data_IF_465261378597
#
_entry.id   IF_465261378597
#
_cell.length_a   1.000
_cell.length_b   1.000
_cell.length_c   1.000
_cell.angle_alpha   90.00
_cell.angle_beta   90.00
_cell.angle_gamma   90.00
#
_symmetry.space_group_name_H-M   'P 1'
#
loop_
_entity.id
_entity.type
_entity.pdbx_description
1 polymer ?
#
# COMPACT_ATOMS: atom_id res chain seq x y z
N UNK A 1 29.60 -7.36 -7.06
CA UNK A 1 29.94 -6.16 -7.68
C UNK A 1 29.11 -5.06 -7.47
N UNK A 2 30.03 -3.65 -7.22
CA UNK A 2 29.68 -2.67 -6.92
C UNK A 2 29.83 -1.18 -7.89
N UNK A 3 29.28 -0.24 -8.25
CA UNK A 3 29.30 0.84 -9.00
C UNK A 3 30.59 1.25 -9.43
N UNK A 4 31.48 1.42 -8.25
CA UNK A 4 32.92 1.38 -8.39
C UNK A 4 33.97 0.62 -9.04
N UNK A 5 33.63 -0.85 -8.92
CA UNK A 5 34.39 -1.73 -9.38
C UNK A 5 33.43 -1.65 -11.36
N UNK A 6 32.37 -1.68 -11.46
CA UNK A 6 31.96 -1.18 -12.76
C UNK A 6 32.81 0.40 -13.71
N UNK A 7 33.10 1.21 -12.70
CA UNK A 7 33.31 2.17 -13.51
C UNK A 7 35.12 2.24 -13.36
N UNK A 8 35.46 1.68 -12.64
CA UNK A 8 37.08 0.73 -12.64
C UNK A 8 37.38 -0.08 -13.45
N UNK A 9 37.01 -1.09 -13.63
CA UNK A 9 37.02 -2.01 -14.86
C UNK A 9 36.55 -1.79 -16.36
N UNK A 10 35.83 -0.57 -16.64
CA UNK A 10 35.58 -0.13 -17.67
C UNK A 10 34.22 -0.95 -18.37
N UNK A 11 33.64 -1.39 -17.61
CA UNK A 11 32.46 -2.26 -17.64
C UNK A 11 31.31 -1.85 -18.43
N UNK A 12 31.40 -0.39 -18.03
CA UNK A 12 29.77 0.16 -18.77
C UNK A 12 30.14 0.78 -19.95
N UNK A 13 29.15 -0.10 -20.86
CA UNK A 13 28.96 0.15 -22.50
C UNK A 13 28.16 1.11 -23.06
N UNK A 14 26.64 1.90 -21.79
CA UNK A 14 26.47 2.71 -22.33
C UNK A 14 25.60 3.43 -20.56
N UNK A 15 25.44 4.69 -20.75
CA UNK A 15 25.05 5.63 -19.36
C UNK A 15 24.29 6.98 -19.89
N UNK A 16 23.24 7.14 -19.29
CA UNK A 16 22.68 8.39 -19.48
C UNK A 16 21.76 8.78 -18.46
N UNK A 17 21.25 10.28 -17.98
CA UNK A 17 20.57 11.01 -17.40
C UNK A 17 19.33 10.34 -17.99
N UNK A 18 18.65 10.01 -17.16
CA UNK A 18 16.70 9.49 -17.30
C UNK A 18 15.70 10.39 -16.23
N UNK A 19 14.88 9.83 -16.22
CA UNK A 19 13.76 10.11 -15.33
C UNK A 19 12.93 11.90 -15.87
N UNK A 20 13.17 12.77 -14.89
CA UNK A 20 12.33 13.70 -15.09
C UNK A 20 13.00 14.85 -15.86
N UNK A 21 14.61 14.51 -16.20
CA UNK A 21 15.35 15.63 -16.73
C UNK A 21 15.41 15.14 -18.46
N UNK A 22 15.23 13.93 -18.79
CA UNK A 22 15.07 13.21 -20.33
C UNK A 22 14.02 14.12 -20.43
N UNK A 23 12.95 13.75 -19.75
CA UNK A 23 11.34 14.04 -20.20
C UNK A 23 11.67 15.74 -20.33
N UNK A 24 12.17 16.78 -19.79
CA UNK A 24 12.16 17.68 -19.66
C UNK A 24 10.87 18.07 -18.69
N UNK A 25 10.34 17.67 -17.56
CA UNK A 25 9.50 17.77 -16.30
C UNK A 25 10.15 17.68 -15.18
N UNK A 26 11.49 18.07 -15.42
CA UNK A 26 12.75 18.42 -14.08
C UNK A 26 12.36 19.93 -13.40
N UNK A 27 11.65 19.50 -12.41
CA UNK A 27 12.15 21.07 -11.20
C UNK A 27 13.27 21.48 -10.89
N UNK A 28 13.46 22.37 -10.06
CA UNK A 28 15.12 22.85 -9.26
C UNK A 28 15.54 21.60 -8.47
N UNK A 29 14.34 21.34 -7.31
CA UNK A 29 14.59 19.78 -6.41
C UNK A 29 14.64 18.82 -6.99
N UNK A 30 14.45 18.41 -8.80
CA UNK A 30 14.66 17.01 -9.29
C UNK A 30 16.07 16.51 -8.93
N UNK A 31 15.71 14.95 -8.53
CA UNK A 31 16.90 14.83 -8.16
C UNK A 31 17.83 14.15 -9.69
N UNK A 32 18.82 13.67 -10.10
CA UNK A 32 19.38 13.46 -11.22
C UNK A 32 19.44 12.03 -11.44
N UNK A 33 18.50 10.98 -11.89
CA UNK A 33 18.64 10.01 -12.00
C UNK A 33 19.59 9.14 -13.51
N UNK A 34 20.20 8.11 -13.01
CA UNK A 34 21.24 7.54 -14.06
C UNK A 34 20.98 6.81 -14.17
N UNK A 35 20.55 5.79 -15.52
CA UNK A 35 20.59 4.59 -15.64
C UNK A 35 21.77 4.15 -17.36
N UNK A 36 22.08 3.09 -16.49
CA UNK A 36 22.58 2.25 -17.77
C UNK A 36 22.94 0.85 -18.31
N UNK A 37 24.11 0.49 -18.73
CA UNK A 37 24.21 -1.46 -18.94
C UNK A 37 25.29 -1.46 -19.06
N UNK A 38 25.92 -2.26 -18.90
CA UNK A 38 27.10 -2.99 -18.54
C UNK A 38 27.18 -4.32 -19.24
N UNK A 39 28.73 -4.92 -19.06
CA UNK A 39 28.58 -6.08 -19.37
C UNK A 39 29.75 -7.20 -18.72
N UNK A 40 29.21 -7.80 -18.02
CA UNK A 40 30.36 -8.50 -16.64
C UNK A 40 31.45 -9.38 -17.38
N UNK A 41 32.74 -9.08 -16.99
CA UNK A 41 33.69 -10.18 -16.90
C UNK A 41 33.41 -11.67 -17.15
N UNK A 42 33.59 -12.39 -18.70
CA UNK A 42 33.71 -13.78 -18.92
C UNK A 42 34.12 -14.71 -17.81
N UNK A 43 35.05 -14.24 -16.68
CA UNK A 43 34.79 -15.32 -15.45
C UNK A 43 33.54 -15.12 -14.72
N UNK A 44 33.07 -14.15 -14.26
CA UNK A 44 31.98 -13.43 -13.23
C UNK A 44 30.68 -14.01 -14.60
N UNK A 45 30.67 -14.04 -15.57
CA UNK A 45 29.48 -14.50 -16.14
C UNK A 45 29.78 -15.87 -16.00
N UNK A 46 30.38 -16.47 -16.31
CA UNK A 46 30.45 -18.87 -16.38
C UNK A 46 30.99 -18.96 -15.00
N UNK A 47 30.95 -18.22 -13.64
CA UNK A 47 30.96 -18.70 -12.25
C UNK A 47 29.74 -18.37 -11.68
N UNK A 48 29.49 -18.54 -10.22
CA UNK A 48 27.99 -18.36 -9.78
C UNK A 48 28.41 -16.32 -9.10
N UNK A 49 29.16 -15.87 -9.66
CA UNK A 49 29.35 -14.49 -9.31
C UNK A 49 27.94 -13.61 -10.71
N UNK A 50 27.71 -14.32 -11.24
CA UNK A 50 26.23 -13.44 -12.44
C UNK A 50 25.28 -12.27 -11.13
N UNK A 51 25.66 -11.40 -11.86
CA UNK A 51 24.94 -10.18 -11.37
C UNK A 51 23.34 -9.55 -12.53
N UNK A 52 22.13 -9.59 -12.05
CA UNK A 52 21.31 -8.80 -12.45
C UNK A 52 21.02 -7.55 -13.34
N UNK A 53 21.95 -6.44 -12.11
CA UNK A 53 21.70 -5.27 -11.69
C UNK A 53 22.73 -4.88 -10.78
N UNK A 54 23.09 -3.67 -10.87
CA UNK A 54 23.55 -2.79 -9.71
C UNK A 54 23.18 -1.14 -9.64
N UNK A 55 22.60 -1.07 -8.28
CA UNK A 55 22.26 0.11 -8.11
C UNK A 55 22.68 0.83 -6.40
N UNK A 56 22.91 2.13 -6.50
CA UNK A 56 22.94 2.41 -5.31
C UNK A 56 22.24 2.67 -4.31
N UNK A 57 22.24 2.99 -2.94
CA UNK A 57 20.86 2.86 -1.89
C UNK A 57 19.83 3.76 -2.86
N UNK A 58 20.00 4.57 -3.06
CA UNK A 58 18.42 5.53 -3.26
C UNK A 58 17.90 5.00 -4.39
N UNK A 59 18.70 4.06 -5.29
CA UNK A 59 18.12 4.24 -6.28
C UNK A 59 17.96 5.17 -7.37
N UNK A 60 18.43 6.14 -7.30
CA UNK A 60 18.91 7.34 -8.10
C UNK A 60 20.04 6.54 -9.54
N UNK A 61 20.78 5.60 -9.29
CA UNK A 61 21.72 4.81 -10.21
C UNK A 61 21.40 3.74 -10.54
N UNK A 62 21.26 3.05 -11.40
CA UNK A 62 21.10 1.87 -11.92
C UNK A 62 21.68 1.40 -13.06
N UNK A 63 22.52 0.27 -13.04
CA UNK A 63 23.07 -0.44 -14.53
C UNK A 63 22.38 -1.77 -14.19
N UNK A 64 22.03 -1.96 -15.88
CA UNK A 64 21.45 -3.52 -16.08
C UNK A 64 22.96 -4.36 -16.87
N UNK A 65 22.76 -5.37 -16.23
CA UNK A 65 23.48 -6.40 -17.16
C UNK A 65 22.53 -6.93 -18.44
N UNK A 66 23.80 -6.49 -19.42
CA UNK A 66 23.04 -6.76 -20.94
C UNK A 66 22.32 -7.38 -21.09
N UNK A 67 22.36 -8.82 -20.48
CA UNK A 67 21.62 -10.25 -20.58
C UNK A 67 20.09 -9.87 -19.90
N UNK A 68 20.11 -9.49 -18.71
CA UNK A 68 18.96 -8.65 -18.18
C UNK A 68 18.70 -7.19 -18.42
N UNK A 69 19.12 -6.54 -19.50
CA UNK A 69 18.69 -5.35 -20.42
C UNK A 69 17.83 -6.00 -21.57
N UNK A 70 18.58 -6.89 -22.20
CA UNK A 70 17.94 -7.33 -23.56
C UNK A 70 16.32 -8.15 -22.36
N UNK A 71 16.24 -8.78 -21.51
CA UNK A 71 15.25 -9.25 -21.11
C UNK A 71 14.12 -8.51 -21.12
N UNK A 72 14.56 -7.58 -20.29
CA UNK A 72 13.47 -6.15 -20.20
C UNK A 72 13.06 -5.59 -21.70
N UNK A 73 13.63 -5.02 -22.22
CA UNK A 73 13.22 -4.72 -23.69
C UNK A 73 12.85 -5.83 -24.30
N UNK A 74 12.48 -7.05 -24.33
CA UNK A 74 11.80 -8.25 -25.12
C UNK A 74 9.87 -7.79 -24.00
N UNK A 75 10.21 -7.59 -22.81
CA UNK A 75 9.38 -7.43 -22.02
C UNK A 75 8.48 -5.98 -22.84
N UNK A 76 8.58 -5.23 -23.27
CA UNK A 76 8.74 -3.80 -23.67
C UNK A 76 8.54 -2.95 -22.48
N UNK A 77 9.76 -3.04 -21.14
CA UNK A 77 9.85 -2.18 -20.31
C UNK A 77 9.64 -0.55 -20.56
N UNK A 78 8.79 0.10 -20.19
CA UNK A 78 8.87 1.31 -20.66
C UNK A 78 10.19 2.23 -19.96
N UNK A 79 11.14 1.84 -19.25
CA UNK A 79 12.06 2.34 -18.20
C UNK A 79 13.38 2.55 -19.31
N UNK A 80 13.06 0.51 -20.05
CA UNK A 80 14.47 0.15 -21.14
C UNK A 80 13.61 1.16 -22.43
N UNK A 81 12.90 1.18 -22.94
CA UNK A 81 12.84 1.39 -24.08
C UNK A 81 12.83 3.08 -24.00
N UNK A 82 12.72 3.80 -23.07
CA UNK A 82 13.20 5.19 -22.73
C UNK A 82 14.47 4.97 -23.04
N UNK A 83 15.47 4.35 -22.19
CA UNK A 83 16.22 4.13 -22.69
C UNK A 83 17.21 4.18 -23.54
N UNK A 84 16.94 3.26 -24.78
CA UNK A 84 17.09 3.48 -25.74
C UNK A 84 17.00 4.34 -26.93
N UNK A 85 15.67 5.43 -26.37
CA UNK A 85 15.17 6.11 -26.85
C UNK A 85 15.77 8.06 -26.21
N UNK A 86 16.53 7.95 -25.03
CA UNK A 86 17.06 8.89 -24.45
C UNK A 86 17.45 10.23 -25.49
N UNK A 87 17.40 11.45 -25.60
CA UNK A 87 17.92 12.27 -26.45
C UNK A 87 19.81 12.41 -26.25
N UNK A 88 20.31 12.83 -27.16
CA UNK A 88 21.50 12.20 -27.24
C UNK A 88 22.66 13.56 -26.62
N UNK A 89 21.57 14.38 -25.87
CA UNK A 89 22.38 15.71 -25.06
C UNK A 89 22.57 14.93 -23.50
N UNK A 90 21.70 13.71 -23.07
CA UNK A 90 21.89 13.46 -22.13
C UNK A 90 22.44 12.17 -22.08
N UNK A 91 23.24 11.73 -22.87
CA UNK A 91 23.81 10.27 -23.65
C UNK A 91 25.18 10.97 -22.19
N UNK A 92 25.43 10.65 -21.22
CA UNK A 92 27.05 10.41 -20.40
C UNK A 92 28.27 9.66 -21.23
N UNK A 93 27.49 8.32 -21.50
CA UNK A 93 28.96 6.89 -21.96
C UNK A 93 27.83 6.18 -22.84
N UNK A 94 28.98 6.23 -24.11
CA UNK A 94 28.65 5.15 -24.90
C UNK A 94 29.47 4.65 -25.93
N UNK A 95 29.77 3.24 -25.46
CA UNK A 95 30.95 2.58 -26.59
C UNK A 95 30.53 2.11 -27.81
N UNK A 96 30.83 2.00 -28.92
CA UNK A 96 30.92 1.43 -30.33
C UNK A 96 29.51 -0.13 -29.78
N UNK A 97 30.51 -0.46 -28.89
CA UNK A 97 29.25 -1.82 -28.82
C UNK A 97 27.62 -1.48 -28.82
N UNK A 98 27.71 -0.72 -28.06
CA UNK A 98 26.61 -0.49 -27.92
C UNK A 98 25.34 0.08 -29.36
N UNK A 99 26.35 0.31 -29.87
CA UNK A 99 25.30 0.85 -31.50
C UNK A 99 25.00 -0.43 -32.37
N UNK A 100 25.45 -1.72 -32.13
CA UNK A 100 24.69 -3.04 -32.12
C UNK A 100 23.35 -3.09 -31.95
N UNK A 101 23.09 -2.45 -30.65
CA UNK A 101 21.81 -2.54 -30.04
C UNK A 101 20.81 -1.38 -31.05
N UNK A 102 21.39 -0.19 -30.29
CA UNK A 102 20.91 0.84 -30.96
C UNK A 102 20.15 0.79 -32.67
N UNK A 103 20.96 -0.05 -33.40
CA UNK A 103 20.66 -0.53 -34.73
C UNK A 103 19.02 -1.03 -35.09
N UNK A 104 19.01 -1.97 -33.73
CA UNK A 104 17.72 -3.17 -33.62
C UNK A 104 16.84 -2.14 -32.92
N UNK A 105 16.72 -1.39 -32.43
CA UNK A 105 16.16 -0.61 -30.93
C UNK A 105 14.57 -0.86 -31.48
N UNK A 106 14.00 -0.25 -32.83
CA UNK A 106 12.91 0.01 -33.20
C UNK A 106 11.92 -1.72 -32.79
N UNK A 107 12.82 -3.07 -33.58
CA UNK A 107 12.24 -4.45 -33.29
C UNK A 107 11.63 -4.40 -32.04
N UNK A 108 12.22 -3.72 -31.02
CA UNK A 108 11.82 -4.13 -29.56
C UNK A 108 10.28 -3.36 -29.44
N UNK A 109 9.99 -2.76 -30.14
CA UNK A 109 8.57 -1.85 -30.19
C UNK A 109 7.47 -3.32 -30.68
N UNK A 110 6.67 -3.77 -30.14
CA UNK A 110 5.66 -4.49 -30.13
C UNK A 110 4.24 -4.17 -30.04
N UNK A 111 3.45 -4.93 -29.90
CA UNK A 111 1.76 -4.49 -29.18
C UNK A 111 2.06 -4.89 -27.62
N UNK A 112 2.82 -5.73 -27.13
CA UNK A 112 3.05 -5.94 -25.78
C UNK A 112 3.43 -4.12 -24.85
N UNK A 113 3.71 -3.13 -25.98
CA UNK A 113 3.50 -1.72 -25.25
C UNK A 113 1.78 -1.38 -24.53
N UNK A 114 1.18 -1.69 -25.03
CA UNK A 114 -0.01 -1.94 -24.64
C UNK A 114 -0.82 -2.23 -23.54
N UNK A 115 -0.21 -3.74 -22.68
CA UNK A 115 0.07 -4.19 -21.51
C UNK A 115 0.99 -3.59 -20.77
N UNK A 116 2.10 -3.20 -21.11
CA UNK A 116 3.37 -2.44 -20.10
C UNK A 116 3.22 -1.25 -19.95
N UNK A 117 3.06 -0.20 -20.80
CA UNK A 117 2.55 0.81 -20.70
C UNK A 117 1.08 0.79 -19.66
N UNK A 118 0.00 0.59 -20.24
CA UNK A 118 -1.30 0.68 -19.84
C UNK A 118 -1.26 -0.15 -18.32
N UNK A 119 -0.65 -1.17 -17.95
CA UNK A 119 -0.55 -1.77 -16.26
C UNK A 119 0.09 -0.95 -15.60
N UNK A 120 1.26 0.19 -16.28
CA UNK A 120 2.03 0.54 -15.30
C UNK A 120 1.42 2.10 -14.74
N UNK A 121 0.19 2.31 -16.36
CA UNK A 121 -0.47 3.38 -15.75
C UNK A 121 -1.76 3.44 -14.80
N UNK A 122 -2.11 2.08 -15.23
CA UNK A 122 -3.61 1.53 -14.51
C UNK A 122 -3.09 1.19 -12.71
N UNK A 123 -1.85 0.89 -12.43
CA UNK A 123 -1.04 1.04 -11.29
C UNK A 123 -0.68 2.46 -10.68
N UNK A 124 -0.78 3.54 -11.57
CA UNK A 124 -0.19 4.89 -10.72
C UNK A 124 -1.48 5.22 -10.28
N UNK A 125 -2.44 4.93 -11.16
CA UNK A 125 -3.91 5.65 -11.13
C UNK A 125 -4.82 4.92 -9.60
N UNK A 126 -4.24 4.04 -9.58
CA UNK A 126 -4.35 2.97 -8.23
C UNK A 126 -3.98 3.66 -6.89
N UNK A 127 -2.47 3.85 -7.41
CA UNK A 127 -1.66 4.10 -6.17
C UNK A 127 -2.29 5.79 -5.80
N UNK A 128 -2.80 6.63 -6.61
CA UNK A 128 -3.34 8.15 -6.59
C UNK A 128 -4.62 8.08 -5.67
N UNK A 129 -5.56 6.58 -6.17
CA UNK A 129 -6.58 6.41 -5.11
C UNK A 129 -6.48 6.32 -4.15
N UNK A 130 -5.46 5.43 -3.84
CA UNK A 130 -5.54 4.64 -1.85
C UNK A 130 -4.69 6.06 -1.54
N UNK A 131 -3.89 6.84 -1.97
CA UNK A 131 -3.30 8.11 -1.45
C UNK A 131 -4.24 9.23 -0.75
N UNK A 132 -4.98 8.91 -1.94
CA UNK A 132 -6.74 10.22 -1.95
C UNK A 132 -7.61 9.46 -0.51
N UNK A 133 -7.72 8.39 -0.66
CA UNK A 133 -8.42 7.63 0.81
C UNK A 133 -7.71 8.03 2.33
N UNK A 134 -6.54 7.47 2.04
CA UNK A 134 -5.89 7.88 3.49
C UNK A 134 -5.63 9.32 3.48
N UNK A 135 -5.45 10.41 2.79
CA UNK A 135 -5.58 11.63 3.29
C UNK A 135 -6.94 11.96 3.50
N UNK A 136 -7.79 11.90 2.94
CA UNK A 136 -9.30 12.64 3.12
C UNK A 136 -10.15 11.54 4.53
N UNK A 137 -9.32 10.48 4.62
CA UNK A 137 -9.88 9.44 5.90
C UNK A 137 -8.72 9.09 6.72
N UNK A 138 -8.10 10.48 7.80
CA UNK A 138 -7.26 9.77 8.14
C UNK A 138 -7.75 8.77 9.70
N UNK A 139 -6.90 8.28 10.32
CA UNK A 139 -6.79 6.98 11.07
C UNK A 139 -6.58 7.70 12.74
N UNK A 140 -8.00 7.87 13.77
CA UNK A 140 -6.90 8.44 14.88
C UNK A 140 -5.75 7.57 15.70
N UNK A 141 -5.33 8.31 16.21
CA UNK A 141 -3.80 7.41 16.95
C UNK A 141 -4.17 7.02 18.00
N UNK A 142 -5.52 6.90 18.41
CA UNK A 142 -5.98 5.85 19.70
C UNK A 142 -6.90 4.92 18.58
N UNK A 143 -5.94 3.71 19.05
CA UNK A 143 -6.64 2.41 18.61
C UNK A 143 -8.05 2.08 18.98
N UNK A 144 -9.49 1.85 18.78
CA UNK A 144 -10.27 1.22 19.12
C UNK A 144 -10.06 0.11 19.53
N UNK A 145 -10.50 -0.60 20.82
CA UNK A 145 -10.69 -1.36 21.40
C UNK A 145 -11.99 -2.72 21.24
N UNK A 146 -11.96 -3.94 21.40
CA UNK A 146 -12.43 -4.92 21.29
C UNK A 146 -14.41 -4.54 21.70
N UNK A 147 -14.15 -3.88 22.59
CA UNK A 147 -15.91 -3.02 22.99
C UNK A 147 -16.06 -2.62 22.49
N UNK A 148 -15.40 -1.55 21.72
CA UNK A 148 -16.32 -0.55 20.73
C UNK A 148 -16.95 -1.29 19.38
N UNK A 149 -16.49 -2.64 19.47
CA UNK A 149 -17.01 -3.60 18.34
C UNK A 149 -18.13 -4.57 19.43
N UNK A 150 -18.41 -4.19 20.33
CA UNK A 150 -19.45 -4.81 21.47
C UNK A 150 -21.01 -4.12 21.53
N UNK A 151 -22.08 -5.34 20.69
CA UNK A 151 -23.83 -4.71 20.90
C UNK A 151 -23.76 -5.48 22.02
N UNK A 152 -24.74 -4.34 22.87
CA UNK A 152 -26.31 -5.18 23.83
C UNK A 152 -27.16 -5.40 23.18
N UNK A 153 -27.87 -6.56 22.86
CA UNK A 153 -29.10 -6.34 22.09
C UNK A 153 -30.37 -6.16 23.08
N UNK A 154 -31.08 -5.44 22.52
CA UNK A 154 -32.67 -4.66 22.84
C UNK A 154 -33.83 -4.95 22.45
N UNK A 155 -34.63 -5.69 22.59
CA UNK A 155 -35.66 -5.55 21.65
C UNK A 155 -35.28 -6.03 20.28
N UNK A 156 -35.98 -5.30 19.61
CA UNK A 156 -35.69 -5.38 18.25
C UNK A 156 -34.44 -4.60 17.42
N UNK A 157 -33.65 -4.02 18.49
CA UNK A 157 -32.48 -3.44 18.32
C UNK A 157 -30.95 -3.63 18.90
N UNK A 158 -29.85 -2.96 18.63
CA UNK A 158 -28.91 -2.66 19.56
C UNK A 158 -28.44 -1.82 20.17
N UNK A 159 -27.08 -1.53 21.16
CA UNK A 159 -26.97 -0.96 21.37
C UNK A 159 -25.58 -0.61 22.04
N UNK A 160 -24.71 0.09 21.67
CA UNK A 160 -23.35 -0.03 21.86
C UNK A 160 -22.96 -0.62 23.59
N UNK A 161 -22.31 -1.76 23.57
CA UNK A 161 -21.40 -2.29 25.31
C UNK A 161 -21.15 -0.86 26.04
N UNK A 162 -20.31 -0.64 25.44
CA UNK A 162 -19.59 1.15 26.49
C UNK A 162 -20.82 1.90 26.79
N UNK A 163 -21.21 1.98 25.78
CA UNK A 163 -22.61 3.28 26.49
C UNK A 163 -23.27 2.58 27.58
N UNK A 164 -23.78 1.38 27.34
CA UNK A 164 -24.62 0.48 27.72
C UNK A 164 -23.84 0.46 29.63
N UNK A 165 -22.64 0.13 29.31
CA UNK A 165 -21.88 -0.37 30.98
C UNK A 165 -22.09 1.34 31.34
N UNK A 166 -21.51 2.61 30.98
CA UNK A 166 -21.64 3.71 31.01
C UNK A 166 -22.61 4.17 32.08
N UNK A 167 -24.00 3.61 31.53
CA UNK A 167 -25.44 4.55 31.56
C UNK A 167 -25.58 3.58 33.37
N UNK A 168 -25.03 2.21 33.26
CA UNK A 168 -25.41 1.57 34.29
C UNK A 168 -24.39 2.04 35.39
N UNK A 169 -23.49 2.59 35.43
CA UNK A 169 -21.96 3.05 36.19
C UNK A 169 -21.72 1.71 36.35
N UNK A 170 -21.34 0.50 35.44
CA UNK A 170 -20.37 0.09 35.29
C UNK A 170 -18.83 -0.38 34.70
N UNK A 171 -17.85 -1.02 35.94
CA UNK A 171 -17.16 -0.63 34.73
C UNK A 171 -16.80 -2.17 34.44
N UNK A 172 -15.98 -2.56 33.00
CA UNK A 172 -15.95 -3.18 32.20
C UNK A 172 -14.87 -4.53 32.98
N UNK A 173 -13.80 -4.43 33.88
CA UNK A 173 -12.89 -4.68 34.55
C UNK A 173 -13.35 -5.89 36.01
N UNK A 174 -14.48 -5.13 36.43
CA UNK A 174 -15.22 -6.47 37.04
C UNK A 174 -16.68 -6.68 36.70
N UNK A 175 -16.46 -6.92 35.14
CA UNK A 175 -17.77 -8.09 34.30
C UNK A 175 -16.84 -9.11 34.40
N UNK A 176 -17.82 -9.94 34.04
CA UNK A 176 -17.54 -11.47 33.66
C UNK A 176 -18.50 -11.72 32.43
N UNK A 177 -17.54 -12.61 31.58
CA UNK A 177 -18.85 -12.98 30.37
C UNK A 177 -18.48 -14.58 29.84
N UNK A 178 -19.53 -15.44 29.64
CA UNK A 178 -19.45 -16.85 28.90
C UNK A 178 -20.11 -16.46 27.85
N UNK A 179 -19.72 -17.21 26.57
CA UNK A 179 -20.04 -17.95 25.26
C UNK A 179 -21.24 -18.01 25.72
N UNK A 180 -22.71 -17.54 24.67
CA UNK A 180 -24.29 -18.49 24.81
C UNK A 180 -23.89 -19.95 23.60
N UNK A 181 -24.43 -20.72 24.57
CA UNK A 181 -24.09 -22.42 23.43
C UNK A 181 -24.73 -22.22 22.12
N UNK A 182 -24.18 -22.46 20.97
CA UNK A 182 -24.44 -21.99 19.79
C UNK A 182 -25.15 -21.12 18.86
N UNK A 183 -24.44 -19.90 19.90
CA UNK A 183 -24.43 -18.93 19.33
C UNK A 183 -23.34 -18.09 19.22
N UNK A 184 -22.95 -17.78 17.98
CA UNK A 184 -21.43 -17.62 17.08
C UNK A 184 -21.85 -16.27 17.49
N UNK A 185 -20.13 -15.55 17.86
CA UNK A 185 -19.91 -14.24 18.93
C UNK A 185 -20.65 -13.43 20.03
N UNK A 186 -21.96 -14.23 20.44
CA UNK A 186 -22.42 -13.85 21.61
C UNK A 186 -22.38 -14.05 23.33
N UNK A 187 -22.44 -13.34 23.70
CA UNK A 187 -22.37 -13.36 25.22
C UNK A 187 -22.92 -12.97 26.32
N UNK A 188 -23.13 -13.75 27.00
CA UNK A 188 -23.84 -13.26 28.53
C UNK A 188 -23.05 -12.69 29.58
N UNK A 189 -23.16 -11.35 29.82
CA UNK A 189 -22.66 -10.60 30.45
C UNK A 189 -23.38 -10.33 32.20
N UNK A 190 -22.18 -10.70 32.97
CA UNK A 190 -22.34 -10.79 34.64
C UNK A 190 -21.41 -9.80 35.47
N UNK A 191 -21.96 -9.50 36.54
CA UNK A 191 -21.06 -8.42 37.12
C UNK A 191 -21.19 -8.74 38.17
N UNK A 192 -19.53 -8.26 39.19
CA UNK A 192 -18.83 -8.37 40.45
C UNK A 192 -19.38 -7.51 41.27
N UNK A 193 -20.37 -7.18 41.54
CA UNK A 193 -20.84 -6.04 42.36
C UNK A 193 -19.96 -6.14 43.83
N UNK A 194 -19.79 -7.06 44.72
CA UNK A 194 -18.58 -6.99 45.82
C UNK A 194 -17.53 -6.29 45.51
N UNK A 195 -16.60 -6.71 44.23
CA UNK A 195 -15.59 -6.27 44.25
C UNK A 195 -15.68 -5.06 43.87
N UNK A 196 -16.52 -4.65 43.03
CA UNK A 196 -16.67 -3.12 42.27
C UNK A 196 -16.97 -2.31 43.77
N UNK A 197 -17.68 -2.58 44.85
CA UNK A 197 -18.17 -2.08 46.04
C UNK A 197 -16.54 -1.75 46.89
N UNK A 198 -15.99 -2.79 46.95
CA UNK A 198 -14.47 -2.68 47.74
C UNK A 198 -13.83 -2.23 47.33
N UNK A 199 -13.82 -1.87 46.06
CA UNK A 199 -12.64 -1.32 44.96
C UNK A 199 -13.14 0.61 45.12
N UNK A 200 -14.35 1.03 44.97
CA UNK A 200 -15.15 2.48 44.57
C UNK A 200 -15.62 2.68 45.78
N UNK A 201 -15.66 2.13 47.08
CA UNK A 201 -16.39 2.41 47.77
C UNK A 201 -18.04 3.19 47.58
N UNK A 202 -18.57 3.02 47.06
CA UNK A 202 -19.57 3.17 46.19
C UNK A 202 -20.21 2.27 45.37
N UNK A 203 -21.64 2.01 45.44
CA UNK A 203 -22.51 0.99 44.53
C UNK A 203 -22.92 1.44 43.59
N UNK A 204 -22.49 0.98 42.39
CA UNK A 204 -23.35 1.21 40.87
C UNK A 204 -24.70 1.30 40.65
N UNK A 205 -25.20 2.07 39.64
CA UNK A 205 -26.22 1.98 39.40
C UNK A 205 -27.21 0.75 38.97
N UNK A 206 -28.47 0.34 39.33
CA UNK A 206 -28.85 -0.71 39.41
C UNK A 206 -29.87 -0.76 38.42
N UNK A 207 -28.78 -1.95 37.88
CA UNK A 207 -28.95 -2.64 36.07
C UNK A 207 -30.38 -3.49 35.95
N UNK A 208 -31.88 -2.83 35.57
CA UNK A 208 -32.57 -3.72 35.40
C UNK A 208 -33.13 -4.14 34.16
N UNK A 209 -33.64 -5.38 33.81
CA UNK A 209 -34.12 -5.86 32.75
C UNK A 209 -35.14 -4.73 31.63
N UNK A 210 -34.90 -4.47 31.10
CA UNK A 210 -35.88 -3.56 30.32
C UNK A 210 -37.65 -4.05 30.29
N UNK A 211 -37.61 -5.31 30.48
CA UNK A 211 -39.10 -5.49 30.59
C UNK A 211 -40.25 -5.42 31.68
N UNK A 212 -39.33 -4.84 32.25
CA UNK A 212 -39.63 -4.96 33.73
C UNK A 212 -40.20 -3.09 34.43
N UNK A 213 -41.38 -2.86 35.15
CA UNK A 213 -41.60 -1.47 35.06
C UNK A 213 -42.53 -0.96 36.70
N UNK A 214 -42.60 0.08 37.24
CA UNK A 214 -42.87 0.63 38.06
C UNK A 214 -42.49 0.02 39.39
N UNK A 215 -43.42 -0.50 40.33
CA UNK A 215 -43.06 -0.97 41.80
C UNK A 215 -42.72 -2.44 41.63
N UNK A 216 -42.17 -3.15 41.18
CA UNK A 216 -41.42 -4.04 40.64
C UNK A 216 -39.94 -3.48 40.80
N UNK A 217 -39.75 -2.67 39.84
CA UNK A 217 -38.12 -1.65 39.98
C UNK A 217 -37.85 -1.29 41.32
N UNK A 218 -38.76 -0.82 41.77
CA UNK A 218 -38.21 -0.13 43.60
C UNK A 218 -38.10 -1.36 44.03
N UNK A 219 -39.22 -2.32 44.94
CA UNK A 219 -38.71 -3.54 45.04
C UNK A 219 -37.55 -4.30 45.28
N UNK A 220 -37.17 -4.78 43.97
CA UNK A 220 -36.08 -4.98 43.23
C UNK A 220 -35.05 -4.90 43.47
N UNK A 221 -34.52 -3.21 43.47
CA UNK A 221 -33.77 -2.09 43.72
C UNK A 221 -33.44 -2.27 45.12
N UNK A 222 -34.31 -2.47 45.85
CA UNK A 222 -33.81 -2.12 47.54
C UNK A 222 -33.18 -3.41 47.71
N UNK A 223 -34.27 -4.84 47.55
CA UNK A 223 -33.38 -6.27 47.49
C UNK A 223 -32.30 -5.92 46.69
N UNK A 224 -31.58 -5.92 45.66
CA UNK A 224 -30.52 -5.67 45.59
C UNK A 224 -29.27 -4.44 45.60
N UNK A 225 -29.74 -3.76 46.43
CA UNK A 225 -28.97 -3.03 47.55
C UNK A 225 -28.18 -3.93 48.48
N UNK A 226 -29.40 -4.61 49.01
CA UNK A 226 -28.70 -5.13 50.31
C UNK A 226 -27.97 -6.37 49.90
N UNK A 227 -28.56 -6.82 48.85
CA UNK A 227 -27.61 -8.74 48.35
C UNK A 227 -25.87 -7.65 48.19
N UNK A 228 -26.06 -6.36 47.49
CA UNK A 228 -24.61 -6.03 46.93
C UNK A 228 -23.94 -5.60 48.55
N UNK A 229 -24.52 -5.21 49.65
CA UNK A 229 -24.07 -4.98 50.92
C UNK A 229 -23.48 -6.11 51.45
N UNK A 230 -24.44 -6.87 51.71
CA UNK A 230 -24.66 -8.07 52.31
C UNK A 230 -23.38 -9.42 51.78
N UNK A 231 -22.99 -9.59 50.46
CA UNK A 231 -22.69 -10.09 49.45
C UNK A 231 -21.62 -10.09 49.76
N UNK A 232 -20.14 -10.89 50.47
CA UNK A 232 -18.90 -11.12 51.12
C UNK A 232 -18.77 -11.79 50.04
N UNK A 233 -18.76 -12.41 48.81
CA UNK A 233 -18.23 -13.26 47.75
C UNK A 233 -17.76 -12.55 46.90
N UNK A 234 -16.82 -12.22 46.55
CA UNK A 234 -16.08 -11.57 45.39
C UNK A 234 -15.65 -12.57 44.09
N UNK A 235 -16.00 -12.48 43.25
CA UNK A 235 -16.68 -13.33 41.97
C UNK A 235 -15.40 -13.17 41.31
N UNK A 236 -14.52 -12.28 41.93
CA UNK A 236 -13.06 -12.19 40.56
C UNK A 236 -12.84 -12.11 39.38
N UNK A 237 -13.88 -11.86 38.77
CA UNK A 237 -13.88 -11.44 37.09
C UNK A 237 -12.82 -10.89 36.57
N UNK A 238 -12.26 -11.12 35.68
CA UNK A 238 -11.08 -11.03 34.86
C UNK A 238 -11.58 -9.56 33.91
N UNK A 239 -12.80 -9.05 33.60
CA UNK A 239 -12.89 -7.98 32.90
C UNK A 239 -12.91 -8.54 31.92
N UNK A 240 -14.35 -7.81 30.92
CA UNK A 240 -14.37 -8.27 29.22
C UNK A 240 -12.96 -8.30 28.48
N UNK A 241 -12.10 -7.41 28.47
CA UNK A 241 -10.72 -6.96 27.77
C UNK A 241 -9.75 -6.91 28.64
N UNK A 242 -8.56 -7.60 28.68
CA UNK A 242 -7.80 -6.98 29.19
C UNK A 242 -7.16 -5.50 29.04
N UNK A 243 -6.96 -5.14 29.95
CA UNK A 243 -6.14 -3.63 29.77
C UNK A 243 -4.60 -3.36 30.27
N UNK A 244 -3.37 -3.54 29.67
CA UNK A 244 -1.99 -2.87 30.52
C UNK A 244 -2.22 -1.96 30.91
N UNK A 245 -0.91 -1.44 31.94
CA UNK A 245 -0.68 -0.10 32.87
C UNK A 245 -0.62 1.00 31.33
N UNK A 246 -0.38 0.79 30.36
CA UNK A 246 -0.32 1.84 29.70
C UNK A 246 -1.72 2.20 28.98
N UNK A 247 -2.25 1.44 28.98
CA UNK A 247 -4.18 1.69 28.04
C UNK A 247 -4.33 0.97 27.29
N UNK A 248 -2.78 0.02 26.53
CA UNK A 248 -3.01 -0.60 25.55
C UNK A 248 -3.95 -1.76 25.81
N UNK A 249 -4.70 -2.29 24.25
CA UNK A 249 -5.17 -3.68 24.56
C UNK A 249 -4.42 -4.58 23.83
N UNK A 250 -3.78 -5.92 24.55
CA UNK A 250 -2.98 -6.63 24.32
C UNK A 250 -4.02 -7.98 23.26
N UNK A 251 -4.86 -7.29 23.48
CA UNK A 251 -5.50 -9.15 22.62
C UNK A 251 -6.77 -8.31 21.96
N UNK A 252 -7.03 -9.21 20.67
CA UNK A 252 -8.03 -9.22 19.80
C UNK A 252 -9.49 -9.95 19.90
N UNK A 253 -9.52 -10.65 21.80
CA UNK A 253 -10.36 -11.23 21.81
C UNK A 253 -10.89 -11.48 23.58
N UNK A 254 -12.21 -11.20 22.89
CA UNK A 254 -12.85 -11.30 24.84
C UNK A 254 -12.75 -12.41 25.80
N UNK A 255 -12.47 -12.16 26.97
CA UNK A 255 -12.18 -12.79 27.96
C UNK A 255 -13.38 -13.56 28.97
N UNK A 256 -13.21 -14.94 28.97
CA UNK A 256 -14.24 -15.25 29.30
C UNK A 256 -13.81 -15.82 31.05
N UNK A 257 -14.70 -15.57 31.64
CA UNK A 257 -14.68 -16.11 33.36
C UNK A 257 -15.12 -17.06 33.61
N UNK A 258 -15.08 -17.95 34.53
CA UNK A 258 -15.67 -18.88 35.15
C UNK A 258 -17.21 -18.07 35.84
N UNK A 259 -18.73 -17.96 35.57
CA UNK A 259 -19.95 -17.85 36.24
C UNK A 259 -20.21 -19.13 37.30
N UNK A 260 -20.71 -18.69 38.60
CA UNK A 260 -21.51 -19.93 39.86
C UNK A 260 -22.87 -19.67 38.75
N UNK A 261 -23.02 -21.09 39.12
CA UNK A 261 -24.56 -21.42 38.51
C UNK A 261 -25.95 -20.74 38.68
N UNK A 262 -25.61 -20.15 39.79
CA UNK A 262 -26.86 -19.34 40.06
C UNK A 262 -26.81 -17.72 40.06
N UNK A 263 -26.03 -17.38 39.36
CA UNK A 263 -25.81 -16.12 38.87
C UNK A 263 -26.71 -15.38 37.47
N UNK A 264 -27.17 -14.30 37.74
CA UNK A 264 -27.99 -13.90 36.81
C UNK A 264 -27.37 -13.03 35.65
N UNK A 265 -27.57 -13.26 34.42
CA UNK A 265 -27.19 -12.36 33.29
C UNK A 265 -28.03 -11.11 33.10
N UNK A 266 -27.19 -9.98 33.36
CA UNK A 266 -27.42 -8.61 33.06
C UNK A 266 -27.79 -8.32 31.96
N UNK A 267 -27.36 -8.52 31.16
CA UNK A 267 -27.66 -8.61 29.46
C UNK A 267 -26.98 -9.58 29.23
N UNK A 268 -27.61 -10.08 27.24
CA UNK A 268 -27.19 -10.41 25.98
C UNK A 268 -26.42 -9.82 25.16
N UNK A 269 -24.80 -9.42 24.62
CA UNK A 269 -24.44 -8.77 23.75
C UNK A 269 -23.65 -9.79 22.64
N UNK A 270 -23.55 -8.75 21.63
CA UNK A 270 -22.85 -9.80 20.40
C UNK A 270 -21.32 -8.75 20.13
N UNK A 271 -20.52 -9.36 19.57
CA UNK A 271 -19.00 -9.15 19.41
C UNK A 271 -18.88 -8.79 17.83
N UNK A 272 -18.57 -8.24 17.14
CA UNK A 272 -18.39 -8.05 15.99
C UNK A 272 -17.03 -8.50 15.85
N UNK A 273 -16.42 -9.39 15.50
CA UNK A 273 -15.11 -10.02 15.77
C UNK A 273 -14.53 -10.21 13.99
N UNK A 274 -15.21 -10.29 13.23
CA UNK A 274 -14.99 -9.83 11.72
C UNK A 274 -14.58 -8.40 11.56
N UNK A 275 -15.61 -7.37 12.09
CA UNK A 275 -15.43 -5.96 12.42
C UNK A 275 -14.20 -5.40 12.40
N UNK A 276 -14.14 -6.07 13.85
CA UNK A 276 -12.85 -5.60 14.66
C UNK A 276 -11.29 -5.86 14.09
N UNK A 277 -11.27 -7.81 13.10
CA UNK A 277 -10.22 -7.60 12.95
C UNK A 277 -10.17 -7.08 11.13
N UNK A 278 -11.07 -6.64 10.70
CA UNK A 278 -10.66 -5.88 9.31
C UNK A 278 -10.18 -4.48 9.86
N UNK A 279 -10.47 -3.46 11.07
CA UNK A 279 -10.03 -2.48 11.52
C UNK A 279 -9.05 -2.77 12.34
N UNK A 280 -8.71 -3.03 12.67
CA UNK A 280 -7.18 -3.57 12.93
C UNK A 280 -5.95 -3.83 11.74
N UNK A 281 -6.52 -4.56 11.05
CA UNK A 281 -5.81 -4.75 9.86
C UNK A 281 -5.55 -3.81 8.85
N UNK A 282 -6.75 -2.58 8.95
CA UNK A 282 -6.84 -1.39 7.80
C UNK A 282 -5.91 -0.09 9.28
N UNK A 283 -6.09 -0.48 10.49
CA UNK A 283 -5.32 0.06 11.34
C UNK A 283 -3.83 0.47 11.53
N UNK A 284 -3.60 -0.67 11.37
CA UNK A 284 -1.86 -1.24 11.28
C UNK A 284 -1.03 -0.46 9.76
N UNK A 285 -1.93 -0.96 8.60
CA UNK A 285 -1.46 -0.47 7.51
C UNK A 285 -1.54 1.06 7.46
N UNK A 286 -2.57 1.80 7.57
CA UNK A 286 -2.71 2.85 7.67
C UNK A 286 -1.35 3.34 9.07
N UNK A 287 -1.22 3.45 10.11
CA UNK A 287 0.09 3.59 10.80
C UNK A 287 1.68 3.44 10.02
N UNK A 288 1.49 1.93 9.68
CA UNK A 288 2.74 1.69 9.13
C UNK A 288 2.86 2.41 7.78
N UNK A 289 2.29 2.88 7.04
CA UNK A 289 2.00 3.94 6.04
C UNK A 289 2.59 5.38 6.63
N UNK A 290 2.30 5.72 7.08
CA UNK A 290 2.18 6.85 7.81
C UNK A 290 4.05 7.07 8.29
N UNK A 291 4.07 5.93 9.00
CA UNK A 291 5.61 5.43 9.40
C UNK A 291 6.79 5.72 8.54
N UNK A 292 6.16 5.10 7.41
CA UNK A 292 7.38 4.94 6.08
C UNK A 292 6.74 5.58 4.73
N UNK A 293 6.00 7.11 4.44
CA UNK A 293 5.78 7.32 3.88
C UNK A 293 7.15 8.63 3.71
N UNK A 294 7.36 9.04 2.74
CA UNK A 294 7.64 9.81 2.06
C UNK A 294 7.18 11.48 2.66
N UNK A 295 7.55 11.66 3.08
CA UNK A 295 7.44 13.39 4.12
C UNK A 295 6.82 14.57 3.55
N UNK A 296 8.45 14.46 2.11
CA UNK A 296 7.95 15.81 1.37
C UNK A 296 7.21 15.51 0.54
N UNK A 297 7.12 14.72 -0.09
CA UNK A 297 6.20 14.10 -1.23
C UNK A 297 4.55 14.60 -0.43
N UNK A 298 4.66 13.96 0.83
CA UNK A 298 3.26 13.80 1.40
C UNK A 298 2.84 15.55 1.35
N UNK A 299 3.33 16.40 2.13
CA UNK A 299 3.52 17.63 2.18
C UNK A 299 3.30 18.12 1.14
N UNK A 300 3.85 18.14 -0.15
CA UNK A 300 3.44 18.62 -1.64
C UNK A 300 2.43 18.10 -1.99
N UNK A 301 1.90 16.91 -1.93
CA UNK A 301 0.12 16.57 -2.10
C UNK A 301 -0.84 16.88 -1.00
N UNK A 302 -0.15 17.82 0.44
CA UNK A 302 -1.02 17.99 0.93
C UNK A 302 -1.46 19.50 0.31
N UNK A 303 -0.37 20.15 0.39
CA UNK A 303 -0.47 21.91 -0.01
C UNK A 303 -1.49 22.16 -1.34
N UNK A 304 -1.89 20.99 -2.23
CA UNK A 304 -2.46 21.55 -3.45
C UNK A 304 -3.91 20.90 -3.16
N UNK A 305 -3.99 20.53 -1.73
CA UNK A 305 -5.55 20.37 -1.19
C UNK A 305 -5.78 19.40 -2.19
N UNK A 306 -5.48 18.64 -3.24
CA UNK A 306 -6.46 17.99 -4.47
C UNK A 306 -6.22 16.40 -3.76
N UNK A 307 -5.78 15.89 -2.65
CA UNK A 307 -5.60 14.66 -2.24
C UNK A 307 -5.53 13.69 -2.55
N UNK A 308 -4.75 13.55 -4.13
CA UNK A 308 -4.09 12.62 -5.17
C UNK A 308 -2.32 12.75 -4.96
N UNK A 309 -1.69 11.88 -5.44
CA UNK A 309 -0.43 11.78 -5.23
C UNK A 309 -0.08 12.42 -7.21
N UNK A 310 0.24 13.65 -7.33
CA UNK A 310 0.29 14.48 -8.20
C UNK A 310 1.47 13.71 -9.20
N UNK A 311 2.31 13.84 -8.54
CA UNK A 311 3.74 13.19 -9.28
C UNK A 311 3.45 11.43 -10.10
N UNK A 312 2.64 10.67 -9.44
CA UNK A 312 2.36 9.76 -9.81
C UNK A 312 0.92 9.58 -11.21
N UNK A 313 0.16 10.63 -10.78
CA UNK A 313 -0.89 11.13 -11.84
C UNK A 313 -0.38 11.69 -12.90
N UNK A 314 1.11 12.25 -13.05
CA UNK A 314 1.79 12.57 -14.30
C UNK A 314 2.66 11.82 -15.04
N UNK A 315 2.96 10.61 -14.52
CA UNK A 315 3.46 9.28 -14.90
C UNK A 315 2.44 8.87 -15.43
N UNK A 316 1.14 8.33 -14.68
CA UNK A 316 0.20 7.94 -15.57
C UNK A 316 0.23 8.62 -17.36
N UNK A 317 -0.20 9.90 -16.85
CA UNK A 317 -0.63 10.66 -18.59
C UNK A 317 0.74 10.84 -19.40
N UNK A 318 1.72 10.44 -19.00
CA UNK A 318 2.99 10.48 -19.62
C UNK A 318 3.08 9.57 -20.42
N UNK A 319 2.57 8.32 -19.55
CA UNK A 319 2.94 6.59 -20.11
C UNK A 319 1.66 6.52 -21.33
N UNK A 320 0.78 7.27 -20.58
CA UNK A 320 -0.83 6.92 -21.77
C UNK A 320 -0.48 7.90 -22.83
N UNK A 321 0.15 9.08 -23.25
CA UNK A 321 0.68 9.98 -24.68
C UNK A 321 1.26 9.01 -24.91
N UNK A 322 2.64 8.47 -24.66
CA UNK A 322 3.66 7.80 -24.98
C UNK A 322 3.16 6.32 -25.80
N UNK A 323 2.32 5.66 -25.37
CA UNK A 323 1.51 4.55 -25.61
C UNK A 323 0.90 4.88 -27.05
N UNK A 324 0.30 6.34 -27.25
CA UNK A 324 -0.86 6.21 -28.18
C UNK A 324 0.42 6.86 -29.19
N UNK A 325 1.23 7.62 -28.92
CA UNK A 325 2.51 7.99 -29.68
C UNK A 325 2.89 6.77 -30.66
N UNK A 326 3.51 5.92 -29.89
CA UNK A 326 3.87 4.40 -30.29
C UNK A 326 3.04 3.81 -31.08
N UNK A 327 1.66 3.58 -30.62
CA UNK A 327 0.52 3.09 -31.86
C UNK A 327 0.39 3.70 -33.14
N UNK A 328 0.24 5.00 -32.83
CA UNK A 328 -0.14 6.15 -34.25
C UNK A 328 1.42 5.79 -35.13
N UNK A 329 3.00 4.69 -34.67
CA UNK A 329 3.57 5.37 -35.56
C UNK A 329 4.90 5.81 -35.11
N UNK A 330 4.80 6.96 -34.45
CA UNK A 330 5.60 8.39 -34.28
C UNK A 330 7.19 7.72 -33.07
N UNK A 331 7.14 6.66 -32.78
CA UNK A 331 8.23 6.04 -31.64
C UNK A 331 8.03 6.40 -30.72
N UNK A 332 9.38 6.48 -30.11
CA UNK A 332 9.43 6.69 -28.49
C UNK A 332 9.76 8.09 -27.85
N UNK A 333 8.96 8.96 -27.87
CA UNK A 333 9.57 10.07 -27.37
C UNK A 333 9.25 10.72 -26.06
N UNK A 334 10.74 10.61 -26.06
CA UNK A 334 11.29 10.74 -24.62
C UNK A 334 11.15 12.16 -23.76
N UNK A 335 11.63 12.95 -24.34
CA UNK A 335 11.55 14.62 -24.15
C UNK A 335 9.80 14.56 -24.83
N UNK A 336 9.43 15.29 -23.58
CA UNK A 336 7.86 15.45 -23.82
C UNK A 336 7.41 16.51 -23.91
N UNK A 337 6.52 16.87 -25.60
CA UNK A 337 6.66 18.10 -26.10
C UNK A 337 4.95 18.57 -25.35
N UNK A 338 4.24 18.31 -24.82
CA UNK A 338 3.43 18.05 -23.54
C UNK A 338 3.64 18.60 -22.20
N UNK A 339 4.98 18.86 -21.94
CA UNK A 339 5.74 19.39 -20.75
C UNK A 339 4.84 20.37 -19.67
N UNK A 340 4.59 21.03 -20.08
CA UNK A 340 3.03 22.35 -18.98
C UNK A 340 2.00 22.18 -19.08
N UNK A 341 1.61 20.94 -19.61
CA UNK A 341 0.46 19.81 -19.27
C UNK A 341 0.99 19.21 -18.19
N UNK A 342 2.17 18.75 -18.62
CA UNK A 342 2.64 17.62 -17.60
C UNK A 342 2.48 18.38 -16.35
N UNK A 343 3.42 19.12 -16.41
CA UNK A 343 3.39 20.01 -15.04
C UNK A 343 2.73 20.38 -14.14
N UNK A 344 1.51 21.19 -14.87
CA UNK A 344 -0.08 21.11 -14.28
C UNK A 344 0.14 20.25 -13.26
N UNK A 345 -0.25 18.90 -13.70
CA UNK A 345 -0.74 17.80 -13.12
C UNK A 345 0.36 17.90 -12.08
N UNK A 346 0.93 17.91 -11.93
CA UNK A 346 2.64 17.73 -11.48
C UNK A 346 2.10 18.51 -9.83
N UNK A 347 1.71 19.85 -10.28
CA UNK A 347 1.72 21.50 -9.06
C UNK A 347 0.54 21.20 -8.35
N UNK A 348 -0.30 19.82 -8.88
CA UNK A 348 -1.95 19.32 -8.49
C UNK A 348 -2.71 20.78 -8.95
N UNK A 349 -2.53 21.73 -9.71
CA UNK A 349 -3.80 22.66 -10.31
C UNK A 349 -4.87 21.95 -11.14
N UNK A 350 -5.19 20.85 -11.59
CA UNK A 350 -5.69 20.16 -12.32
C UNK A 350 -6.73 19.11 -11.46
N UNK A 351 -8.14 19.09 -11.38
CA UNK A 351 -8.99 18.06 -10.88
C UNK A 351 -8.71 17.01 -11.10
N UNK A 352 -8.83 15.80 -9.82
CA UNK A 352 -8.45 14.81 -9.72
C UNK A 352 -9.43 13.74 -10.43
N UNK A 353 -10.68 13.92 -10.71
CA UNK A 353 -11.83 13.14 -11.64
C UNK A 353 -11.77 13.22 -12.76
N UNK A 354 -11.33 14.64 -13.35
CA UNK A 354 -11.13 15.09 -14.47
C UNK A 354 -9.34 14.31 -15.28
N UNK A 355 -8.73 14.59 -14.59
CA UNK A 355 -7.78 13.35 -15.12
C UNK A 355 -7.76 12.12 -14.88
N UNK A 356 -8.19 11.43 -13.89
CA UNK A 356 -9.18 9.80 -13.59
C UNK A 356 -9.52 9.88 -15.16
N UNK A 357 -10.60 10.44 -15.66
CA UNK A 357 -11.66 9.99 -16.64
C UNK A 357 -10.71 10.38 -17.77
N UNK A 358 -9.62 11.34 -17.79
CA UNK A 358 -8.96 11.81 -18.87
C UNK A 358 -7.83 10.15 -19.28
N UNK A 359 -7.50 9.82 -18.46
CA UNK A 359 -6.75 8.55 -18.43
C UNK A 359 -7.49 7.32 -19.00
N UNK A 360 -8.72 7.21 -18.65
CA UNK A 360 -9.32 5.97 -18.28
C UNK A 360 -9.54 6.32 -19.98
N UNK A 361 -10.20 7.39 -20.86
CA UNK A 361 -10.14 7.65 -22.03
C UNK A 361 -9.11 7.42 -22.67
N UNK A 362 -7.97 7.20 -22.51
CA UNK A 362 -6.65 7.32 -23.27
C UNK A 362 -6.31 6.26 -22.76
N UNK A 363 -6.81 5.10 -21.90
CA UNK A 363 -6.81 3.58 -22.02
C UNK A 363 -7.46 2.63 -23.30
N UNK A 364 -8.79 3.20 -22.90
CA UNK A 364 -9.53 2.88 -24.31
C UNK A 364 -8.81 3.41 -25.72
N UNK A 365 -8.20 4.50 -25.74
CA UNK A 365 -7.97 4.69 -27.07
C UNK A 365 -6.63 4.31 -27.48
N UNK A 366 -5.64 3.99 -26.52
CA UNK A 366 -4.25 2.93 -26.81
C UNK A 366 -4.68 1.21 -27.46
N UNK A 367 -5.86 0.94 -26.32
CA UNK A 367 -6.75 -0.68 -26.83
C UNK A 367 -7.08 -0.56 -28.16
N UNK A 368 -7.49 0.44 -28.54
CA UNK A 368 -8.14 0.39 -30.40
C UNK A 368 -6.76 0.66 -31.23
N UNK A 369 -6.12 2.23 -30.96
CA UNK A 369 -4.73 2.22 -31.57
C UNK A 369 -4.07 0.98 -31.96
N UNK A 370 -3.28 0.07 -30.92
CA UNK A 370 -2.94 -1.32 -31.22
C UNK A 370 -3.49 -2.43 -31.93
N UNK A 371 -4.62 -2.49 -31.40
CA UNK A 371 -5.84 -3.60 -32.15
C UNK A 371 -5.50 -3.75 -33.72
N UNK A 372 -5.54 -1.93 -34.36
CA UNK A 372 -5.46 -1.95 -35.24
C UNK A 372 -4.33 -1.70 -36.27
N UNK A 373 -3.01 -1.72 -35.50
CA UNK A 373 -1.62 -1.41 -35.62
C UNK A 373 -0.90 -2.97 -36.16
N UNK A 374 0.36 -2.49 -37.44
CA UNK A 374 0.95 -3.37 -37.75
C UNK A 374 1.64 -3.70 -37.12
N UNK A 375 2.42 -3.19 -35.60
CA UNK A 375 3.26 -3.98 -34.92
C UNK A 375 3.15 -5.23 -34.95
N UNK A 376 4.68 -5.84 -34.90
CA UNK A 376 4.44 -7.42 -34.51
C UNK A 376 3.53 -7.74 -33.37
N UNK A 377 3.40 -9.12 -32.76
CA UNK A 377 2.80 -9.48 -31.44
C UNK A 377 3.39 -9.36 -30.31
N UNK A 378 4.77 -9.63 -30.29
CA UNK A 378 5.77 -9.90 -29.37
C UNK A 378 7.26 -10.06 -29.91
N UNK A 379 8.46 -10.03 -29.82
CA UNK A 379 9.38 -10.28 -29.88
C UNK A 379 9.91 -11.49 -29.54
N UNK A 380 10.81 -12.02 -31.12
CA UNK A 380 10.94 -13.50 -30.80
C UNK A 380 12.22 -13.95 -29.78
N UNK A 381 12.26 -14.64 -29.34
CA UNK A 381 13.75 -15.27 -28.38
C UNK A 381 15.22 -15.82 -28.82
N UNK A 382 15.09 -16.51 -30.36
CA UNK A 382 15.85 -16.65 -31.31
C UNK A 382 16.58 -14.96 -31.67
N UNK A 383 15.75 -13.75 -31.77
CA UNK A 383 16.24 -12.85 -31.97
C UNK A 383 17.16 -12.20 -31.02
N UNK A 384 16.64 -12.09 -29.55
CA UNK A 384 16.74 -11.48 -28.53
C UNK A 384 18.47 -11.92 -27.95
N UNK A 385 18.30 -13.86 -28.40
CA UNK A 385 19.28 -14.22 -28.21
C UNK A 385 20.49 -13.83 -29.08
N UNK A 386 20.23 -13.74 -30.28
CA UNK A 386 21.59 -13.58 -31.61
C UNK A 386 21.73 -12.64 -31.25
N UNK A 387 21.02 -11.27 -31.09
CA UNK A 387 21.44 -10.04 -30.64
C UNK A 387 22.89 -10.29 -29.18
N UNK A 388 22.28 -11.04 -28.28
CA UNK A 388 22.98 -10.51 -27.33
C UNK A 388 24.46 -11.77 -27.38
N UNK A 389 24.14 -12.35 -27.83
CA UNK A 389 25.45 -13.44 -28.45
C UNK A 389 26.21 -12.77 -29.18
N UNK A 390 25.64 -11.66 -30.41
CA UNK A 390 26.64 -11.12 -31.50
C UNK A 390 27.52 -9.66 -30.34
N UNK A 391 26.63 -9.12 -28.95
CA UNK A 391 26.67 -8.16 -27.93
C UNK A 391 28.25 -8.77 -27.35
N UNK A 392 28.04 -9.95 -26.97
CA UNK A 392 28.99 -10.51 -25.92
C UNK A 392 30.18 -11.04 -26.89
N UNK A 393 30.01 -11.98 -28.01
CA UNK A 393 31.06 -12.27 -28.71
C UNK A 393 32.26 -10.96 -29.06
N UNK A 394 31.53 -9.78 -29.73
CA UNK A 394 32.07 -8.77 -29.84
C UNK A 394 33.19 -8.32 -28.98
N UNK A 395 32.21 -8.15 -27.72
CA UNK A 395 33.17 -7.61 -26.17
C UNK A 395 34.36 -8.26 -26.04
N UNK A 396 34.24 -9.29 -25.90
CA UNK A 396 35.14 -10.33 -25.23
C UNK A 396 36.14 -10.93 -26.59
N UNK A 397 35.92 -10.27 -27.31
CA UNK A 397 37.04 -10.56 -28.44
C UNK A 397 37.81 -9.15 -28.40
N UNK A 398 37.33 -8.16 -27.82
CA UNK A 398 38.07 -7.08 -27.55
C UNK A 398 38.99 -7.12 -26.75
N UNK A 399 38.68 -7.68 -25.79
CA UNK A 399 39.48 -7.70 -23.89
C UNK A 399 40.41 -8.95 -24.56
N UNK A 400 40.66 -9.69 -25.28
CA UNK A 400 41.18 -10.99 -25.60
C UNK A 400 42.50 -10.43 -26.69
N UNK A 401 42.29 -9.28 -27.18
CA UNK A 401 43.88 -8.84 -28.04
C UNK A 401 44.17 -7.30 -27.62
N UNK A 402 43.59 -7.05 -26.45
CA UNK A 402 44.07 -6.00 -25.63
C UNK A 402 44.98 -6.84 -24.18
#
# INVERSE_FOLDING_TARGET
MTIEELKEQDLIIFECISGSHAYGTNIETSDIDKRGVFILPLDDLLSNKYVDQVNDIKNDITYYEIGKFLELLKSNNPNLLELLNVPKDYITIKKDIFDIILKEKDKFITKQVKFSFGSYAHQQIKKARGLNKKIVNPVDKERKNPLDFCNVIKGNGTSSLVNWLKHNGLDQKFCGIVNIPNARDMYALYYDYASHNAFTKSLPSFPYPMKYEGDWILHNQEKWKKECLENKSFLNYKGIVKVHEDGNFPSNQLRLSSIPKDEQELCIFSFNQDGYTKYCKSYKEYWDWVEKRNEVRYNDNTKHGKGYDSKNMMHCHRLLDMAIEIGEGKGIIVRRPNREYLLSIRSGEMNYDVLVADAERKIELVDQIFDNSNLQEKISDEFVNELLLKVRKTFYKTMIIN
#
